data_IF_378874065984
#
_entry.id   IF_378874065984
#
_cell.length_a   1.000
_cell.length_b   1.000
_cell.length_c   1.000
_cell.angle_alpha   90.00
_cell.angle_beta   90.00
_cell.angle_gamma   90.00
#
_symmetry.space_group_name_H-M   'P 1'
#
loop_
_entity.id
_entity.type
_entity.pdbx_description
1 polymer ?
2 polymer ?
3 non-polymer ?
4 non-polymer ?
5 water ?
#
# COMPACT_ATOMS: atom_id res chain seq x y z
N UNK A 1 -2.33 10.37 -3.45
CA UNK A 1 -2.56 9.82 -4.82
C UNK A 1 -1.64 8.63 -5.04
N UNK A 2 -2.01 7.77 -5.96
CA UNK A 2 -1.20 6.62 -6.33
C UNK A 2 0.23 6.99 -6.71
N UNK A 3 0.42 8.07 -7.47
CA UNK A 3 1.77 8.50 -7.83
C UNK A 3 2.58 8.91 -6.61
N UNK A 4 1.95 9.63 -5.67
CA UNK A 4 2.63 10.05 -4.46
C UNK A 4 2.97 8.83 -3.62
N UNK A 5 2.07 7.88 -3.52
CA UNK A 5 2.35 6.64 -2.80
C UNK A 5 3.57 5.95 -3.42
N UNK A 6 3.62 5.91 -4.74
CA UNK A 6 4.73 5.27 -5.42
C UNK A 6 6.06 5.94 -5.10
N UNK A 7 6.06 7.24 -5.01
CA UNK A 7 7.28 7.98 -4.67
C UNK A 7 7.67 7.71 -3.23
N UNK A 8 6.68 7.66 -2.34
CA UNK A 8 6.92 7.32 -0.95
C UNK A 8 7.54 5.92 -0.80
N UNK A 9 7.00 4.97 -1.55
CA UNK A 9 7.52 3.60 -1.57
C UNK A 9 8.98 3.58 -2.03
N UNK A 10 9.29 4.29 -3.11
CA UNK A 10 10.66 4.33 -3.61
C UNK A 10 11.58 4.97 -2.58
N UNK A 11 11.16 6.08 -1.99
CA UNK A 11 11.98 6.73 -0.97
C UNK A 11 12.27 5.82 0.19
N UNK A 12 11.26 5.08 0.61
CA UNK A 12 11.40 4.24 1.77
C UNK A 12 12.25 3.00 1.50
N UNK A 13 12.02 2.35 0.37
CA UNK A 13 12.58 1.02 0.11
C UNK A 13 13.69 0.94 -0.92
N UNK A 14 13.80 1.93 -1.78
CA UNK A 14 14.74 1.88 -2.89
C UNK A 14 14.21 1.05 -4.04
N UNK A 15 13.00 0.40 -3.98
CA UNK A 15 12.34 -0.31 -5.07
C UNK A 15 11.32 0.59 -5.73
N UNK A 16 11.23 0.51 -7.05
CA UNK A 16 10.21 1.21 -7.80
C UNK A 16 8.86 0.53 -7.54
N UNK A 17 7.83 1.32 -7.26
CA UNK A 17 6.52 0.78 -6.93
C UNK A 17 6.03 -0.08 -8.08
N UNK A 18 6.17 0.43 -9.31
CA UNK A 18 6.00 -0.37 -10.53
C UNK A 18 7.44 -0.69 -10.99
N UNK A 19 7.87 -1.94 -11.06
CA UNK A 19 7.09 -3.16 -10.89
C UNK A 19 7.20 -3.92 -9.58
N UNK A 20 7.88 -3.40 -8.57
CA UNK A 20 8.11 -4.21 -7.38
C UNK A 20 6.89 -4.48 -6.53
N UNK A 21 5.94 -3.54 -6.50
CA UNK A 21 4.77 -3.64 -5.63
C UNK A 21 3.42 -3.44 -6.35
N UNK A 22 3.43 -3.39 -7.67
CA UNK A 22 2.20 -3.14 -8.44
C UNK A 22 1.45 -4.42 -8.80
N UNK A 23 2.10 -5.57 -8.68
CA UNK A 23 1.50 -6.85 -9.02
C UNK A 23 2.00 -7.99 -8.12
N UNK A 24 2.26 -7.66 -6.86
CA UNK A 24 2.89 -8.60 -5.94
C UNK A 24 1.86 -9.36 -5.11
N UNK A 25 1.95 -10.68 -5.11
CA UNK A 25 1.07 -11.48 -4.30
C UNK A 25 -0.38 -11.31 -4.66
N UNK A 26 -1.23 -11.47 -3.65
CA UNK A 26 -2.65 -11.43 -3.82
C UNK A 26 -3.24 -10.05 -3.60
N UNK A 27 -2.53 -9.15 -2.94
CA UNK A 27 -3.11 -7.86 -2.55
C UNK A 27 -2.37 -6.62 -3.03
N UNK A 28 -1.15 -6.75 -3.52
CA UNK A 28 -0.39 -5.55 -3.91
C UNK A 28 -0.64 -5.17 -5.34
N UNK A 29 -1.25 -3.99 -5.49
CA UNK A 29 -1.49 -3.41 -6.79
C UNK A 29 -2.83 -3.77 -7.36
N UNK A 30 -3.42 -4.86 -6.86
CA UNK A 30 -4.71 -5.33 -7.34
C UNK A 30 -5.38 -6.34 -6.37
N UNK A 31 -5.23 -6.10 -5.07
CA UNK A 31 -5.78 -6.98 -4.05
C UNK A 31 -7.28 -7.21 -4.12
N UNK A 32 -7.74 -8.27 -3.47
CA UNK A 32 -9.16 -8.60 -3.43
C UNK A 32 -9.50 -9.87 -2.67
N UNK A 33 -8.81 -10.95 -2.98
CA UNK A 33 -9.09 -12.23 -2.36
C UNK A 33 -7.83 -13.05 -2.15
N UNK A 34 -7.94 -14.11 -1.35
CA UNK A 34 -6.82 -14.98 -1.06
C UNK A 34 -6.16 -14.76 0.28
N UNK A 35 -5.33 -15.71 0.66
CA UNK A 35 -4.52 -15.54 1.85
C UNK A 35 -3.25 -14.83 1.41
N UNK A 36 -2.92 -13.69 2.01
CA UNK A 36 -1.71 -12.98 1.60
C UNK A 36 -0.52 -13.91 1.63
N UNK A 37 0.39 -13.75 0.69
CA UNK A 37 1.46 -14.71 0.51
C UNK A 37 2.59 -14.61 1.52
N UNK A 38 2.82 -13.41 2.06
CA UNK A 38 3.92 -13.16 2.96
C UNK A 38 3.67 -11.83 3.65
N UNK A 39 4.64 -11.38 4.42
CA UNK A 39 4.46 -10.15 5.18
C UNK A 39 4.28 -8.93 4.28
N UNK A 40 5.03 -8.85 3.18
CA UNK A 40 4.86 -7.74 2.23
C UNK A 40 3.44 -7.72 1.69
N UNK A 41 2.92 -8.88 1.29
CA UNK A 41 1.54 -8.95 0.80
C UNK A 41 0.56 -8.55 1.92
N UNK A 42 0.86 -8.89 3.17
CA UNK A 42 0.01 -8.44 4.28
C UNK A 42 0.05 -6.92 4.42
N UNK A 43 1.16 -6.28 4.12
CA UNK A 43 1.16 -4.81 4.11
C UNK A 43 0.09 -4.31 3.15
N UNK A 44 0.01 -4.93 1.97
CA UNK A 44 -0.97 -4.53 0.97
C UNK A 44 -2.39 -4.86 1.38
N UNK A 45 -2.59 -6.01 2.01
CA UNK A 45 -3.90 -6.35 2.53
C UNK A 45 -4.40 -5.28 3.49
N UNK A 46 -3.57 -4.92 4.45
CA UNK A 46 -3.95 -3.92 5.44
C UNK A 46 -4.15 -2.57 4.76
N UNK A 47 -3.32 -2.23 3.78
CA UNK A 47 -3.45 -0.96 3.06
C UNK A 47 -4.77 -0.92 2.32
N UNK A 48 -5.16 -2.03 1.73
CA UNK A 48 -6.45 -2.13 1.07
C UNK A 48 -7.58 -1.92 2.08
N UNK A 49 -7.48 -2.54 3.25
CA UNK A 49 -8.47 -2.33 4.30
C UNK A 49 -8.51 -0.87 4.72
N UNK A 50 -7.34 -0.25 4.81
CA UNK A 50 -7.21 1.12 5.25
C UNK A 50 -7.94 2.04 4.28
N UNK A 51 -7.75 1.83 2.99
CA UNK A 51 -8.50 2.59 2.00
C UNK A 51 -9.98 2.25 2.09
N UNK A 52 -10.29 0.99 2.43
CA UNK A 52 -11.67 0.56 2.64
C UNK A 52 -12.38 1.26 3.79
N UNK A 53 -11.63 1.76 4.75
CA UNK A 53 -12.20 2.53 5.84
C UNK A 53 -12.70 3.92 5.33
N UNK A 54 -12.35 4.29 4.09
CA UNK A 54 -12.60 5.63 3.51
C UNK A 54 -13.45 5.61 2.23
N UNK A 55 -14.67 5.09 2.31
CA UNK A 55 -15.49 4.90 1.11
C UNK A 55 -15.83 6.18 0.38
N UNK A 56 -15.79 7.32 1.05
CA UNK A 56 -16.12 8.59 0.42
C UNK A 56 -14.88 9.45 0.15
N UNK A 57 -13.71 8.78 0.14
CA UNK A 57 -12.47 9.39 -0.30
C UNK A 57 -12.01 8.75 -1.59
N UNK A 58 -11.02 9.34 -2.25
CA UNK A 58 -10.56 8.93 -3.57
C UNK A 58 -9.04 8.84 -3.55
N UNK A 59 -8.53 7.78 -2.93
CA UNK A 59 -7.09 7.65 -2.71
C UNK A 59 -6.23 7.55 -3.97
N UNK A 60 -6.78 7.15 -5.11
CA UNK A 60 -5.97 7.06 -6.32
C UNK A 60 -5.54 8.42 -6.81
N UNK A 61 -6.43 9.41 -6.72
CA UNK A 61 -6.20 10.71 -7.30
C UNK A 61 -5.97 11.84 -6.32
N UNK A 62 -6.55 11.78 -5.12
CA UNK A 62 -6.47 12.91 -4.20
C UNK A 62 -5.05 13.01 -3.67
N UNK A 63 -4.48 14.20 -3.77
CA UNK A 63 -3.10 14.45 -3.34
C UNK A 63 -3.05 14.96 -1.91
N UNK A 64 -2.06 14.47 -1.17
CA UNK A 64 -1.80 14.96 0.19
C UNK A 64 -0.35 15.48 0.23
N UNK A 65 -0.03 16.23 1.27
CA UNK A 65 1.33 16.72 1.48
C UNK A 65 1.93 16.04 2.71
N UNK A 66 3.21 15.76 2.64
CA UNK A 66 3.92 15.22 3.79
C UNK A 66 5.34 15.71 3.73
N UNK A 67 6.01 15.63 4.87
CA UNK A 67 7.40 16.01 4.98
C UNK A 67 8.14 14.92 5.74
N UNK A 68 9.46 15.06 5.79
CA UNK A 68 10.33 14.14 6.52
C UNK A 68 10.93 14.89 7.71
N UNK A 69 10.81 14.31 8.89
CA UNK A 69 11.44 14.89 10.06
C UNK A 69 12.49 13.85 10.38
N UNK A 70 13.68 14.07 9.83
CA UNK A 70 14.79 13.13 9.96
C UNK A 70 14.36 11.68 9.76
N UNK A 71 14.09 11.32 8.51
CA UNK A 71 13.63 9.97 8.17
C UNK A 71 12.14 9.75 8.37
N UNK A 72 11.57 10.31 9.44
CA UNK A 72 10.17 10.05 9.74
C UNK A 72 9.22 10.78 8.78
N UNK A 73 8.18 10.06 8.37
CA UNK A 73 7.14 10.65 7.53
C UNK A 73 6.14 11.37 8.43
N UNK A 74 5.88 12.64 8.14
CA UNK A 74 4.89 13.43 8.87
C UNK A 74 3.85 13.95 7.87
N UNK A 75 2.65 13.42 7.96
CA UNK A 75 1.56 13.88 7.10
C UNK A 75 1.18 15.29 7.53
N UNK A 76 1.09 16.21 6.57
CA UNK A 76 0.71 17.59 6.86
C UNK A 76 -0.79 17.78 6.64
N UNK A 77 -1.38 18.74 7.32
CA UNK A 77 -2.83 18.87 7.33
C UNK A 77 -3.39 19.35 5.99
N UNK A 78 -4.33 18.56 5.43
CA UNK A 78 -5.10 18.90 4.25
C UNK A 78 -6.56 18.71 4.59
N UNK A 79 -7.32 18.19 3.64
CA UNK A 79 -8.70 17.82 3.93
C UNK A 79 -8.71 16.56 4.80
N UNK A 80 -9.85 16.23 5.41
CA UNK A 80 -9.92 15.02 6.21
C UNK A 80 -9.56 13.77 5.37
N UNK A 81 -10.09 13.67 4.16
CA UNK A 81 -9.73 12.55 3.32
C UNK A 81 -8.23 12.51 3.07
N UNK A 82 -7.62 13.64 2.76
CA UNK A 82 -6.21 13.65 2.46
C UNK A 82 -5.40 13.17 3.67
N UNK A 83 -5.77 13.63 4.85
CA UNK A 83 -5.05 13.23 6.06
C UNK A 83 -5.12 11.73 6.26
N UNK A 84 -6.30 11.16 6.09
CA UNK A 84 -6.50 9.74 6.33
C UNK A 84 -5.83 8.89 5.24
N UNK A 85 -5.91 9.31 4.00
CA UNK A 85 -5.18 8.66 2.93
C UNK A 85 -3.68 8.66 3.21
N UNK A 86 -3.14 9.81 3.60
CA UNK A 86 -1.72 9.90 3.90
C UNK A 86 -1.34 8.91 5.00
N UNK A 87 -2.14 8.80 6.04
CA UNK A 87 -1.81 7.88 7.13
C UNK A 87 -1.82 6.42 6.64
N UNK A 88 -2.75 6.08 5.77
CA UNK A 88 -2.74 4.74 5.20
C UNK A 88 -1.47 4.47 4.39
N UNK A 89 -1.07 5.43 3.57
CA UNK A 89 0.09 5.26 2.70
C UNK A 89 1.38 5.19 3.51
N UNK A 90 1.51 6.08 4.48
CA UNK A 90 2.64 6.09 5.41
C UNK A 90 2.81 4.72 6.06
N UNK A 91 1.72 4.17 6.58
CA UNK A 91 1.80 2.88 7.25
C UNK A 91 2.28 1.81 6.28
N UNK A 92 1.75 1.80 5.06
CA UNK A 92 2.15 0.80 4.10
C UNK A 92 3.62 0.93 3.72
N UNK A 93 4.10 2.15 3.52
CA UNK A 93 5.50 2.36 3.17
C UNK A 93 6.43 1.88 4.29
N UNK A 94 6.08 2.19 5.52
CA UNK A 94 6.83 1.69 6.68
C UNK A 94 6.78 0.16 6.73
N UNK A 95 5.60 -0.41 6.51
CA UNK A 95 5.43 -1.85 6.51
C UNK A 95 6.31 -2.48 5.42
N UNK A 96 6.36 -1.91 4.23
CA UNK A 96 7.22 -2.46 3.18
C UNK A 96 8.68 -2.43 3.62
N UNK A 97 9.09 -1.34 4.23
CA UNK A 97 10.46 -1.22 4.74
C UNK A 97 10.77 -2.29 5.81
N UNK A 98 9.81 -2.51 6.70
CA UNK A 98 9.97 -3.48 7.77
C UNK A 98 10.03 -4.91 7.28
N UNK A 99 9.55 -5.14 6.06
CA UNK A 99 9.48 -6.49 5.53
C UNK A 99 10.32 -6.73 4.29
N UNK A 100 11.22 -5.81 4.00
CA UNK A 100 12.12 -6.00 2.86
C UNK A 100 12.96 -7.27 3.01
N UNK A 101 13.23 -7.66 4.25
CA UNK A 101 14.02 -8.84 4.55
C UNK A 101 13.40 -10.13 4.08
N UNK A 102 12.10 -10.11 3.77
CA UNK A 102 11.47 -11.32 3.25
C UNK A 102 10.80 -11.11 1.89
N UNK A 103 10.96 -9.93 1.28
CA UNK A 103 10.41 -9.68 -0.04
C UNK A 103 10.94 -10.77 -0.99
N UNK A 104 10.07 -11.35 -1.81
CA UNK A 104 10.47 -12.41 -2.74
C UNK A 104 9.97 -12.12 -4.13
N UNK A 105 10.90 -12.05 -5.07
CA UNK A 105 10.54 -11.77 -6.46
C UNK A 105 9.61 -12.81 -7.06
N UNK A 106 9.57 -14.02 -6.54
CA UNK A 106 8.67 -15.04 -7.04
C UNK A 106 7.21 -14.62 -6.94
N UNK A 107 6.90 -13.62 -6.11
CA UNK A 107 5.51 -13.17 -5.97
C UNK A 107 5.17 -12.01 -6.89
N UNK A 108 6.12 -11.54 -7.69
CA UNK A 108 5.79 -10.53 -8.70
C UNK A 108 4.95 -11.18 -9.82
N UNK A 109 3.95 -10.47 -10.33
CA UNK A 109 3.06 -11.00 -11.36
C UNK A 109 2.39 -12.29 -10.89
N UNK A 110 2.02 -12.35 -9.61
CA UNK A 110 1.42 -13.55 -9.06
C UNK A 110 0.06 -13.78 -9.71
N UNK A 111 -0.22 -14.97 -10.20
CA UNK A 111 -1.49 -15.20 -10.90
C UNK A 111 -2.73 -15.25 -10.03
N UNK A 112 -3.79 -14.64 -10.53
CA UNK A 112 -5.03 -14.49 -9.80
C UNK A 112 -5.55 -15.81 -9.27
N UNK A 113 -5.48 -16.97 -10.04
CA UNK A 113 -6.18 -18.16 -9.61
C UNK A 113 -5.61 -18.72 -8.32
N UNK A 114 -4.39 -18.34 -7.95
CA UNK A 114 -3.82 -18.80 -6.69
C UNK A 114 -4.23 -17.94 -5.49
N UNK A 115 -5.15 -17.01 -5.71
CA UNK A 115 -5.65 -16.13 -4.66
C UNK A 115 -7.15 -16.34 -4.54
N UNK A 116 -7.56 -17.20 -3.61
CA UNK A 116 -8.97 -17.58 -3.43
C UNK A 116 -9.45 -17.35 -1.99
N UNK A 117 -10.72 -16.98 -1.82
CA UNK A 117 -11.29 -16.82 -0.49
C UNK A 117 -11.20 -15.41 0.06
N UNK A 118 -12.25 -14.99 0.75
CA UNK A 118 -12.27 -13.67 1.35
C UNK A 118 -11.65 -13.74 2.74
N UNK A 119 -10.91 -12.70 3.07
CA UNK A 119 -10.27 -12.56 4.37
C UNK A 119 -10.81 -11.25 4.88
N UNK A 120 -11.47 -11.27 6.04
CA UNK A 120 -12.06 -10.06 6.56
C UNK A 120 -11.02 -9.08 7.09
N UNK A 121 -11.24 -7.76 6.84
CA UNK A 121 -10.39 -6.75 7.45
C UNK A 121 -10.55 -6.65 8.95
N UNK B 1 -14.04 5.07 -3.38
CA UNK B 1 -12.94 4.12 -3.67
C UNK B 1 -12.16 3.80 -2.41
N UNK B 2 -12.30 2.56 -1.98
CA UNK B 2 -11.54 2.00 -0.90
C UNK B 2 -11.01 0.69 -1.46
N UNK B 3 -10.24 -0.08 -0.69
CA UNK B 3 -9.86 -1.39 -1.23
C UNK B 3 -10.62 -2.56 -0.65
N UNK B 4 -11.12 -3.39 -1.56
CA UNK B 4 -11.97 -4.51 -1.19
C UNK B 4 -11.78 -5.71 -2.12
X LIG C 1 2.51 16.74 -5.49
X LIG C 1 1.67 17.56 -6.34
X LIG C 1 3.88 16.77 -5.98
X LIG C 1 2.09 15.36 -5.59
X LIG C 1 2.36 17.18 -4.11
X LIG D 1 4.42 -15.99 6.67
X LIG D 1 5.50 -16.83 6.14
X LIG D 1 5.00 -14.77 7.23
X LIG D 1 3.74 -16.73 7.73
X LIG D 1 3.48 -15.67 5.60
X LIG E 1 6.67 7.74 13.33
X LIG E 1 6.74 6.81 14.46
X LIG E 1 7.62 8.82 13.55
X LIG E 1 5.32 8.28 13.23
X LIG E 1 6.99 7.04 12.09
X LIG F 1 -9.30 15.88 10.52
X LIG F 1 -9.93 14.90 11.41
X LIG F 1 -8.43 15.18 9.59
X LIG F 1 -10.34 16.59 9.78
X LIG F 1 -8.53 16.83 11.32
X LIG G 1 14.49 -13.11 -4.01
X LIG G 1 15.42 -12.83 -2.91
X LIG G 1 15.24 -13.51 -5.20
X LIG G 1 13.72 -11.90 -4.29
X LIG G 1 13.59 -14.18 -3.63
X LIG H 1 3.02 -20.85 -1.49
X LIG H 1 1.82 -20.53 -1.28
X LIG H 1 3.89 -20.06 -1.90
X LIG H 1 3.43 -22.27 -1.23
#
# INVERSE_FOLDING_TARGET
SLLEFGKMILEETGKLAIPSYSSYGCYCGWGGKGTPKDATDRCCFVHDCCYGNLPDCNPKSDRYKYKRVNGAIVCEKGTSCENRICECDKAAAICFRQNLNTYSKKYMLYPDFLCKGELKC
VARS
SO4 S O1 O2 O3 O4
SO4 S O1 O2 O3 O4
SO4 S O1 O2 O3 O4
SO4 S O1 O2 O3 O4
SO4 S O1 O2 O3 O4
ACY C O OXT CH3
#
